data_IF_857998205073
#
_entry.id   IF_857998205073
#
_cell.length_a   1.000
_cell.length_b   1.000
_cell.length_c   1.000
_cell.angle_alpha   90.00
_cell.angle_beta   90.00
_cell.angle_gamma   90.00
#
_symmetry.space_group_name_H-M   'P 1'
#
loop_
_entity.id
_entity.type
_entity.pdbx_description
1 polymer ?
#
# COMPACT_ATOMS: atom_id res chain seq x y z
N UNK A 1 12.20 -0.58 -1.40
CA UNK A 1 12.00 0.10 0.36
C UNK A 1 12.62 1.24 0.26
N UNK A 2 13.96 1.57 0.18
CA UNK A 2 14.23 2.57 0.00
C UNK A 2 13.85 3.80 -0.50
N UNK A 3 13.33 3.74 -1.65
CA UNK A 3 13.14 5.23 -2.45
C UNK A 3 11.63 5.55 -1.53
N UNK A 4 11.33 4.80 -0.88
CA UNK A 4 9.75 5.36 -0.07
C UNK A 4 9.93 6.24 0.90
N UNK A 5 11.11 5.40 1.95
CA UNK A 5 11.50 6.25 2.94
C UNK A 5 12.23 7.17 2.99
N UNK A 6 13.46 7.07 1.69
CA UNK A 6 14.27 8.05 1.28
C UNK A 6 13.34 9.46 0.52
N UNK A 7 11.76 8.89 -0.08
CA UNK A 7 11.55 10.40 -0.74
C UNK A 7 10.75 11.05 0.37
N UNK A 8 10.08 10.36 1.50
CA UNK A 8 9.16 11.17 2.37
C UNK A 8 10.37 12.12 2.96
N UNK A 9 11.90 11.72 3.00
CA UNK A 9 13.05 12.60 3.83
C UNK A 9 13.01 13.79 3.06
N UNK A 10 13.19 13.46 1.50
CA UNK A 10 13.43 14.48 0.41
C UNK A 10 12.23 15.59 0.34
N UNK A 11 11.04 14.70 0.75
CA UNK A 11 9.80 15.62 0.54
C UNK A 11 9.59 16.39 1.26
N UNK A 12 9.96 15.86 2.84
CA UNK A 12 10.30 16.86 4.00
C UNK A 12 11.18 17.88 3.77
N UNK A 13 12.19 17.67 3.77
CA UNK A 13 13.70 18.27 3.77
C UNK A 13 13.71 19.52 2.77
N UNK A 14 13.61 18.91 1.28
CA UNK A 14 13.95 19.46 0.06
C UNK A 14 12.86 19.92 -0.31
N UNK A 15 11.62 19.54 -0.57
CA UNK A 15 10.61 20.23 -0.75
C UNK A 15 9.39 20.77 0.56
N UNK A 16 10.12 21.21 1.40
CA UNK A 16 9.41 21.75 2.65
C UNK A 16 8.00 21.28 3.05
N UNK A 17 7.88 19.94 2.87
CA UNK A 17 5.97 19.87 3.08
C UNK A 17 6.21 19.76 4.69
N UNK A 18 5.19 19.55 5.52
CA UNK A 18 5.32 19.89 7.02
C UNK A 18 3.82 18.59 6.98
N UNK A 19 3.16 18.87 6.03
CA UNK A 19 1.98 17.84 6.13
C UNK A 19 1.99 16.47 6.22
N UNK A 20 2.35 15.81 7.50
CA UNK A 20 2.39 14.40 7.94
C UNK A 20 1.71 13.66 7.19
N UNK A 21 0.30 13.84 6.73
CA UNK A 21 -0.15 13.04 6.17
C UNK A 21 0.05 12.64 4.73
N UNK A 22 0.99 13.44 4.01
CA UNK A 22 1.14 13.41 2.95
C UNK A 22 2.50 12.49 2.87
N UNK A 23 3.54 13.23 3.99
CA UNK A 23 4.60 12.61 4.23
C UNK A 23 4.90 11.26 4.58
N UNK A 24 3.66 10.26 5.41
CA UNK A 24 2.99 9.18 5.49
C UNK A 24 2.87 8.08 4.58
N UNK A 25 1.63 8.99 4.02
CA UNK A 25 1.69 8.25 2.19
C UNK A 25 2.75 8.04 1.34
N UNK A 26 3.65 9.30 1.10
CA UNK A 26 5.09 8.76 0.58
C UNK A 26 5.73 7.63 1.51
N UNK A 27 5.64 7.57 2.87
CA UNK A 27 6.47 7.01 2.82
C UNK A 27 6.23 5.14 2.92
N UNK A 28 4.72 5.09 3.33
CA UNK A 28 4.26 3.61 3.21
C UNK A 28 4.01 3.62 2.10
N UNK A 29 3.73 3.88 1.24
CA UNK A 29 3.00 3.50 -0.40
C UNK A 29 3.41 2.08 -0.83
N UNK A 30 4.85 1.96 -0.32
CA UNK A 30 5.44 0.44 -1.02
C UNK A 30 5.29 -0.90 -0.49
N UNK A 31 5.05 -0.69 1.29
CA UNK A 31 4.60 -1.66 2.12
C UNK A 31 3.52 -1.70 3.02
N UNK A 32 2.57 -0.96 2.71
CA UNK A 32 1.45 -0.51 3.33
C UNK A 32 2.18 -0.52 4.91
N UNK A 33 1.32 0.03 6.39
CA UNK A 33 1.51 -0.41 7.36
C UNK A 33 -0.12 -0.48 8.68
N UNK A 34 0.07 -0.74 9.50
CA UNK A 34 -1.42 -1.07 10.27
C UNK A 34 -1.83 -0.02 10.44
N UNK A 35 -3.29 0.44 10.32
CA UNK A 35 -3.99 1.41 10.80
C UNK A 35 -3.54 2.59 10.12
N UNK A 36 -3.45 2.29 8.40
CA UNK A 36 -3.05 3.46 7.37
C UNK A 36 -4.22 4.41 7.29
N UNK A 37 -3.74 5.75 7.21
CA UNK A 37 -4.88 6.83 6.78
C UNK A 37 -5.73 6.26 5.43
N UNK A 38 -6.95 7.18 5.45
CA UNK A 38 -7.46 7.34 4.19
C UNK A 38 -6.46 7.81 2.86
N UNK A 39 -5.91 8.50 3.19
CA UNK A 39 -4.80 9.16 2.55
C UNK A 39 -3.65 7.83 1.87
N UNK A 40 -3.08 7.32 3.02
CA UNK A 40 -2.03 6.40 2.58
C UNK A 40 -2.73 5.13 1.67
N UNK A 41 -3.80 4.65 2.41
CA UNK A 41 -4.94 3.91 1.86
C UNK A 41 -4.74 4.31 0.10
N UNK A 42 -5.08 5.29 0.33
CA UNK A 42 -5.37 5.99 -1.80
C UNK A 42 -4.45 6.22 -2.51
N UNK A 43 -2.75 6.61 -1.99
CA UNK A 43 -1.93 6.53 -2.17
C UNK A 43 -1.22 5.15 -2.64
N UNK A 44 -1.05 3.99 -1.59
CA UNK A 44 -0.99 2.58 -2.07
C UNK A 44 -1.27 1.98 -2.87
N UNK A 45 -3.03 2.20 -3.11
CA UNK A 45 -3.81 1.72 -4.08
C UNK A 45 -3.42 2.12 -5.74
N UNK A 46 -3.51 3.40 -5.99
CA UNK A 46 -3.04 4.16 -6.95
C UNK A 46 -2.00 3.94 -7.48
N UNK A 47 -0.38 3.58 -7.35
CA UNK A 47 0.22 2.99 -7.34
C UNK A 47 0.72 1.94 -8.18
N UNK A 48 -0.57 1.21 -7.54
CA UNK A 48 -0.71 -0.36 -8.21
C UNK A 48 -1.98 -0.62 -9.32
N UNK A 49 -2.79 0.34 -9.32
CA UNK A 49 -4.24 0.44 -10.37
C UNK A 49 -3.98 1.50 -11.48
N UNK A 50 -3.01 2.61 -11.16
CA UNK A 50 -2.79 3.22 -12.61
C UNK A 50 -3.34 3.09 -13.81
N UNK A 51 -3.17 3.69 -14.85
CA UNK A 51 -4.09 3.16 -15.87
C UNK A 51 -2.52 2.31 -16.88
N UNK A 52 -1.09 2.78 -16.65
CA UNK A 52 -0.06 1.97 -17.26
C UNK A 52 0.01 0.77 -16.87
N UNK A 53 -0.76 0.15 -15.66
CA UNK A 53 0.23 -1.09 -15.01
C UNK A 53 -1.01 -2.48 -15.46
N UNK A 54 -0.51 -2.76 -16.05
CA UNK A 54 -0.86 -4.21 -16.33
C UNK A 54 -0.24 -5.70 -15.88
N UNK A 55 -1.12 -6.74 -14.91
CA UNK A 55 -0.82 -7.47 -14.35
C UNK A 55 -1.68 -8.41 -13.83
N UNK A 56 -1.72 -9.81 -13.29
CA UNK A 56 -3.07 -10.87 -13.43
C UNK A 56 -4.18 -9.70 -12.37
N UNK A 57 -4.02 -9.60 -11.53
CA UNK A 57 -5.09 -8.83 -10.04
C UNK A 57 -4.91 -7.59 -10.74
N UNK A 58 -4.81 -6.58 -11.34
CA UNK A 58 -4.93 -5.31 -11.48
C UNK A 58 -6.81 -4.62 -11.98
N UNK A 59 -7.44 -5.69 -13.07
CA UNK A 59 -8.68 -4.96 -12.81
C UNK A 59 -9.17 -5.54 -12.17
N UNK A 60 -9.34 -6.74 -11.24
CA UNK A 60 -10.18 -7.11 -9.73
C UNK A 60 -9.82 -5.46 -9.07
N UNK A 61 -8.83 -5.06 -8.80
CA UNK A 61 -8.18 -4.25 -7.91
C UNK A 61 -8.72 -2.73 -8.54
N UNK A 62 -8.95 -2.40 -9.63
CA UNK A 62 -9.50 -1.49 -10.02
C UNK A 62 -11.22 -0.97 -9.55
N UNK A 63 -11.39 -2.50 -9.63
CA UNK A 63 -13.16 -2.72 -9.57
C UNK A 63 -13.75 -2.52 -8.28
N UNK A 64 -12.76 -3.31 -7.44
CA UNK A 64 -13.02 -2.81 -5.77
C UNK A 64 -12.54 -1.47 -5.39
N UNK A 65 -11.69 -0.67 -5.98
CA UNK A 65 -11.26 0.85 -5.56
C UNK A 65 -12.00 1.85 -5.88
N UNK A 66 -12.26 1.61 -7.58
CA UNK A 66 -13.68 2.24 -7.62
C UNK A 66 -15.42 2.30 -7.48
N UNK A 67 -15.38 0.75 -6.84
CA UNK A 67 -16.06 0.65 -6.46
C UNK A 67 -16.51 0.95 -4.63
N UNK A 68 -15.79 1.56 -4.17
CA UNK A 68 -15.46 2.32 -2.78
C UNK A 68 -15.15 0.75 -1.81
N UNK A 69 -14.71 0.11 -2.38
CA UNK A 69 -14.38 -0.96 -1.08
C UNK A 69 -12.66 -0.91 -1.26
N UNK A 70 -12.07 0.21 -0.61
CA UNK A 70 -10.78 0.51 -0.11
C UNK A 70 -10.26 -0.70 0.31
N UNK A 71 -10.23 -1.11 1.43
CA UNK A 71 -10.12 -2.24 2.15
C UNK A 71 -9.83 -3.45 1.36
N UNK A 72 -10.92 -3.98 0.66
CA UNK A 72 -10.80 -5.21 0.15
C UNK A 72 -9.78 -5.00 -1.24
N UNK A 73 -9.88 -4.27 -1.42
CA UNK A 73 -8.97 -3.88 -2.78
C UNK A 73 -7.22 -3.74 -1.96
N UNK A 74 -7.17 -3.44 -0.80
CA UNK A 74 -5.78 -3.47 -0.18
C UNK A 74 -5.29 -4.85 0.32
N UNK A 75 -6.53 -5.46 1.06
CA UNK A 75 -6.25 -7.20 1.49
C UNK A 75 -5.79 -7.66 -0.17
N UNK A 76 -6.72 -7.56 -0.52
CA UNK A 76 -6.63 -8.31 -2.48
C UNK A 76 -4.76 -8.10 -2.77
N UNK A 77 -4.18 -6.92 -2.68
CA UNK A 77 -3.35 -5.98 -3.11
C UNK A 77 -2.34 -7.04 -2.02
N UNK A 78 -1.83 -6.97 -0.70
CA UNK A 78 -1.25 -7.68 0.30
C UNK A 78 -1.10 -9.02 -0.05
N UNK A 79 -2.39 -9.63 -0.04
CA UNK A 79 -2.15 -11.39 -0.67
C UNK A 79 -1.49 -11.98 -1.74
N UNK A 80 -2.03 -10.75 -2.75
CA UNK A 80 -0.97 -10.83 -4.14
C UNK A 80 -0.08 -10.77 -4.09
N UNK A 81 0.66 -9.46 -3.35
CA UNK A 81 2.09 -9.25 -3.09
C UNK A 81 2.60 -10.38 -2.36
N UNK A 82 2.38 -10.90 -1.30
CA UNK A 82 2.50 -12.15 -0.13
C UNK A 82 3.27 -13.18 -1.04
N UNK A 83 1.77 -13.55 -1.81
CA UNK A 83 2.18 -14.83 -3.10
C UNK A 83 3.02 -14.48 -3.66
N UNK A 84 3.02 -13.68 -4.40
CA UNK A 84 4.69 -13.23 -5.58
C UNK A 84 6.06 -13.29 -4.78
N UNK A 85 6.28 -12.59 -3.78
CA UNK A 85 7.32 -12.89 -3.13
C UNK A 85 7.42 -14.23 -2.89
N UNK A 86 6.58 -15.16 -1.70
CA UNK A 86 6.57 -16.70 -1.10
C UNK A 86 7.28 -17.55 -2.60
N UNK A 87 6.56 -16.91 -3.97
CA UNK A 87 6.51 -18.11 -4.77
C UNK A 87 8.00 -17.67 -5.77
N UNK A 88 8.51 -16.42 -5.27
CA UNK A 88 9.86 -15.99 -5.64
C UNK A 88 11.14 -16.70 -4.48
N UNK A 89 10.83 -17.13 -3.41
CA UNK A 89 11.51 -17.40 -2.40
C UNK A 89 12.83 -16.52 -2.04
N UNK A 90 11.87 -14.67 -1.97
CA UNK A 90 12.21 -14.01 -1.41
C UNK A 90 11.83 -13.53 0.04
N UNK A 91 12.35 -12.46 0.45
CA UNK A 91 12.30 -11.90 1.96
C UNK A 91 11.34 -10.99 1.94
N UNK A 92 9.79 -11.81 2.75
CA UNK A 92 8.91 -10.52 2.89
C UNK A 92 9.17 -9.11 4.07
N UNK A 93 8.76 -8.19 3.66
CA UNK A 93 8.87 -7.22 4.72
C UNK A 93 7.79 -7.33 5.69
N UNK A 94 8.25 -7.46 7.04
CA UNK A 94 7.05 -7.63 8.28
C UNK A 94 6.04 -6.21 8.17
N UNK A 95 6.39 -5.37 7.91
CA UNK A 95 5.36 -4.38 7.60
C UNK A 95 4.18 -4.21 7.08
N UNK A 96 3.96 -5.12 5.63
CA UNK A 96 3.00 -6.01 5.20
C UNK A 96 2.75 -6.81 4.92
N UNK A 97 2.68 -8.07 5.71
CA UNK A 97 2.23 -8.47 7.27
C UNK A 97 1.58 -8.28 7.70
N UNK A 98 1.96 -7.11 8.79
CA UNK A 98 1.41 -6.51 9.44
C UNK A 98 -0.36 -5.60 9.48
N UNK A 99 0.21 -4.89 8.28
CA UNK A 99 -0.97 -4.31 7.43
C UNK A 99 -2.23 -5.35 7.30
N UNK A 100 -1.67 -6.30 5.96
CA UNK A 100 -2.95 -7.08 6.30
C UNK A 100 -3.28 -7.85 7.38
N UNK A 101 -2.78 -8.25 8.14
CA UNK A 101 -3.36 -8.57 9.59
C UNK A 101 -4.47 -7.72 10.26
N UNK A 102 -3.91 -6.41 9.78
CA UNK A 102 -4.91 -5.32 10.54
C UNK A 102 -5.87 -5.49 9.94
N UNK A 103 -5.80 -5.40 8.58
CA UNK A 103 -7.80 -5.34 7.77
C UNK A 103 -8.41 -6.14 8.19
N UNK A 104 -7.71 -7.73 8.01
CA UNK A 104 -8.48 -9.06 8.80
C UNK A 104 -9.00 -8.75 10.07
N UNK A 105 -8.61 -8.03 11.13
CA UNK A 105 -8.87 -8.10 12.22
C UNK A 105 -10.41 -6.92 12.54
N UNK A 106 -9.68 -6.06 11.41
CA UNK A 106 -10.68 -5.18 11.35
C UNK A 106 -12.32 -5.55 11.14
N UNK A 107 -12.48 -6.11 10.01
CA UNK A 107 -13.49 -6.99 9.54
C UNK A 107 -14.25 -8.03 10.37
N UNK A 108 -13.00 -8.33 11.56
CA UNK A 108 -13.88 -9.55 12.74
C UNK A 108 -14.45 -8.86 13.75
N UNK A 109 -14.25 -7.60 13.96
CA UNK A 109 -15.24 -6.65 15.05
C UNK A 109 -16.33 -5.72 14.36
#
# INVERSE_FOLDING_TARGET
>A
MSHSVIGAYICEYEFEVEDEDIINAIKYHTTGREDMSLLEKIIYIADLIEEGRKFPVVDTLRELAYGGKLDEALLTSFNNTLMFVINKKEEIHPRTVMARNYLIKEKLL
#
